data_IF_949458331071
#
_entry.id   IF_949458331071
#
_cell.length_a   1.000
_cell.length_b   1.000
_cell.length_c   1.000
_cell.angle_alpha   90.00
_cell.angle_beta   90.00
_cell.angle_gamma   90.00
#
_symmetry.space_group_name_H-M   'P 1'
#
loop_
_entity.id
_entity.type
_entity.pdbx_description
1 polymer ?
#
# COMPACT_ATOMS: atom_id res chain seq x y z
N UNK A 1 22.24 13.81 5.79
CA UNK A 1 20.92 14.14 4.86
C UNK A 1 20.34 12.63 4.64
N UNK A 2 21.04 11.63 4.00
CA UNK A 2 20.72 10.33 3.50
C UNK A 2 19.90 9.50 4.30
N UNK A 3 20.63 9.48 5.65
CA UNK A 3 19.47 8.96 7.11
C UNK A 3 18.39 9.73 7.30
N UNK A 4 18.40 10.82 7.30
CA UNK A 4 16.90 11.24 7.03
C UNK A 4 16.30 11.23 6.27
N UNK A 5 16.47 10.66 5.11
CA UNK A 5 15.90 10.35 3.73
C UNK A 5 15.34 8.63 3.63
N UNK A 6 16.36 8.35 4.56
CA UNK A 6 15.96 6.34 4.78
C UNK A 6 15.90 6.50 6.36
N UNK A 7 15.12 7.41 7.01
CA UNK A 7 14.69 7.16 8.79
C UNK A 7 14.05 6.27 9.15
N UNK A 8 14.57 5.19 9.53
CA UNK A 8 14.33 3.80 10.43
C UNK A 8 14.90 2.91 9.78
N UNK A 9 15.82 2.24 10.72
CA UNK A 9 17.07 1.32 10.23
C UNK A 9 16.30 -0.21 10.37
N UNK A 10 14.82 -0.16 10.98
CA UNK A 10 14.31 -1.46 10.86
C UNK A 10 13.76 -1.16 9.00
N UNK A 11 13.26 -0.23 8.84
CA UNK A 11 12.99 -0.07 7.38
C UNK A 11 14.34 -0.54 6.26
N UNK A 12 15.87 0.11 6.68
CA UNK A 12 16.63 -0.07 5.58
C UNK A 12 16.27 -1.74 6.07
N UNK A 13 16.83 -2.45 6.76
CA UNK A 13 17.14 -3.76 7.09
C UNK A 13 15.46 -4.46 6.53
N UNK A 14 14.64 -4.10 6.10
CA UNK A 14 13.88 -5.00 5.36
C UNK A 14 13.97 -4.32 3.80
N UNK A 15 14.39 -3.45 3.43
CA UNK A 15 14.93 -3.48 2.28
C UNK A 15 15.88 -4.04 1.51
N UNK A 16 17.00 -4.33 2.58
CA UNK A 16 17.90 -5.01 1.80
C UNK A 16 17.57 -6.34 2.10
N UNK A 17 16.63 -6.83 3.23
CA UNK A 17 16.09 -8.68 3.12
C UNK A 17 14.96 -8.75 1.93
N UNK A 18 14.57 -7.96 1.51
CA UNK A 18 13.92 -7.72 0.13
C UNK A 18 14.53 -8.10 -1.17
N UNK A 19 15.69 -7.21 -1.05
CA UNK A 19 16.77 -7.49 -2.44
C UNK A 19 17.95 -8.58 -2.21
N UNK A 20 17.51 -9.17 -0.95
CA UNK A 20 18.44 -10.19 -0.74
C UNK A 20 17.26 -11.72 -1.23
N UNK A 21 16.01 -11.17 -1.31
CA UNK A 21 15.53 -12.21 -1.40
C UNK A 21 14.90 -12.16 -3.22
N UNK A 22 14.99 -11.10 -3.41
CA UNK A 22 14.56 -10.75 -4.72
C UNK A 22 15.84 -11.48 -5.71
N UNK A 23 17.06 -11.25 -5.50
CA UNK A 23 18.67 -11.92 -5.77
C UNK A 23 18.27 -13.62 -5.85
N UNK A 24 17.82 -14.29 -4.82
CA UNK A 24 17.58 -15.27 -4.42
C UNK A 24 16.73 -16.17 -5.24
N UNK A 25 15.94 -15.17 -5.35
CA UNK A 25 14.71 -15.90 -6.31
C UNK A 25 15.13 -15.95 -8.12
N UNK A 26 15.80 -14.52 -7.90
CA UNK A 26 16.16 -14.80 -9.75
C UNK A 26 17.22 -15.46 -9.89
N UNK A 27 18.52 -16.27 -8.89
CA UNK A 27 19.30 -17.38 -9.07
C UNK A 27 18.72 -18.32 -9.32
N UNK A 28 17.72 -18.50 -8.79
CA UNK A 28 16.70 -20.40 -8.86
C UNK A 28 15.74 -20.23 -9.60
N UNK A 29 15.03 -19.29 -10.42
CA UNK A 29 14.19 -19.48 -11.57
C UNK A 29 14.91 -19.63 -12.83
N UNK A 30 14.59 -20.39 -13.42
CA UNK A 30 15.06 -21.33 -15.05
C UNK A 30 14.61 -19.86 -15.84
N UNK A 31 15.53 -19.98 -16.74
CA UNK A 31 15.51 -18.78 -17.76
C UNK A 31 14.16 -18.22 -18.56
N UNK A 32 12.84 -19.58 -18.76
CA UNK A 32 12.38 -19.50 -19.25
C UNK A 32 11.05 -18.39 -18.38
N UNK A 33 10.87 -18.04 -17.21
CA UNK A 33 10.07 -17.55 -16.52
C UNK A 33 10.73 -15.79 -16.07
N UNK A 34 11.16 -15.43 -17.27
CA UNK A 34 11.93 -13.89 -17.41
C UNK A 34 10.80 -13.00 -16.47
N UNK A 35 9.56 -12.90 -16.94
CA UNK A 35 8.56 -11.70 -16.47
C UNK A 35 8.33 -11.87 -15.13
N UNK A 36 8.26 -13.23 -14.19
CA UNK A 36 8.31 -13.13 -12.86
C UNK A 36 9.54 -12.29 -11.91
N UNK A 37 10.99 -12.65 -12.67
CA UNK A 37 12.33 -12.28 -12.49
C UNK A 37 12.16 -11.56 -12.61
N UNK A 38 11.89 -10.07 -13.58
CA UNK A 38 11.57 -8.96 -13.86
C UNK A 38 11.06 -8.20 -12.65
N UNK A 39 9.42 -8.38 -12.24
CA UNK A 39 8.47 -7.78 -11.45
C UNK A 39 8.53 -8.06 -10.35
N UNK A 40 8.99 -9.22 -9.33
CA UNK A 40 9.89 -8.98 -8.47
C UNK A 40 10.57 -8.50 -8.18
N UNK A 41 11.87 -7.80 -8.80
CA UNK A 41 12.50 -7.05 -8.74
C UNK A 41 12.28 -5.88 -8.42
N UNK A 42 11.76 -5.37 -9.79
CA UNK A 42 11.04 -4.15 -9.96
C UNK A 42 10.25 -3.81 -9.07
N UNK A 43 9.40 -4.46 -8.21
CA UNK A 43 8.63 -4.54 -6.93
C UNK A 43 9.18 -4.20 -5.82
N UNK A 44 10.19 -4.78 -5.23
CA UNK A 44 11.45 -4.58 -4.56
C UNK A 44 12.01 -3.82 -4.69
N UNK A 45 12.69 -2.97 -5.96
CA UNK A 45 13.32 -1.87 -5.97
C UNK A 45 12.35 -0.68 -5.75
N UNK A 46 11.24 -0.80 -6.33
CA UNK A 46 10.44 0.16 -5.79
C UNK A 46 9.63 0.73 -4.56
N UNK A 47 10.07 -0.58 -3.56
CA UNK A 47 10.04 -0.48 -2.26
C UNK A 47 10.87 0.72 -1.77
N UNK A 48 11.91 0.85 -2.20
CA UNK A 48 13.24 1.88 -1.84
C UNK A 48 13.27 2.82 -2.00
N UNK A 49 12.27 3.27 -3.51
CA UNK A 49 11.75 4.18 -4.24
C UNK A 49 11.10 4.72 -3.51
N UNK A 50 10.40 4.35 -3.29
CA UNK A 50 8.54 4.40 -2.29
C UNK A 50 9.06 4.81 -1.02
N UNK A 51 10.16 4.60 0.09
CA UNK A 51 10.42 5.21 0.79
C UNK A 51 11.22 6.56 0.94
N UNK A 52 12.06 6.60 -0.23
CA UNK A 52 12.91 7.79 -0.84
C UNK A 52 11.44 8.81 -0.51
N UNK A 53 10.79 8.56 -1.66
CA UNK A 53 9.72 9.44 -2.51
C UNK A 53 8.86 9.92 -1.19
N UNK A 54 8.66 9.23 -0.02
CA UNK A 54 7.45 9.35 1.00
C UNK A 54 7.92 10.15 2.07
N UNK A 55 9.25 10.22 2.21
CA UNK A 55 10.22 11.07 3.21
C UNK A 55 10.61 12.57 2.23
N UNK A 56 10.84 12.75 1.16
CA UNK A 56 11.13 13.76 0.48
C UNK A 56 10.35 15.28 0.77
N UNK A 57 9.36 15.21 0.34
CA UNK A 57 8.02 16.06 1.22
C UNK A 57 8.42 16.38 2.24
N UNK A 58 8.34 15.37 3.55
CA UNK A 58 8.79 15.75 4.98
C UNK A 58 9.77 16.84 4.95
N UNK A 59 11.05 16.50 4.74
CA UNK A 59 12.49 16.71 4.36
C UNK A 59 12.27 18.17 3.76
N UNK A 60 11.97 18.46 2.76
CA UNK A 60 12.11 19.91 2.06
C UNK A 60 11.09 21.23 2.81
N UNK A 61 10.00 20.41 3.46
CA UNK A 61 9.00 21.51 4.17
C UNK A 61 9.68 21.74 6.09
N UNK A 62 10.58 20.56 6.51
CA UNK A 62 10.53 21.13 7.51
C UNK A 62 11.26 22.83 7.93
N UNK A 63 11.20 23.25 9.02
CA UNK A 63 11.59 24.76 9.15
C UNK A 63 13.27 24.69 9.12
N UNK A 64 14.18 23.66 9.36
CA UNK A 64 15.27 23.42 8.96
C UNK A 64 15.88 23.65 7.62
N UNK A 65 15.34 23.15 6.59
CA UNK A 65 15.49 23.97 5.30
C UNK A 65 15.16 25.47 4.89
N UNK A 66 14.60 25.60 6.12
CA UNK A 66 14.44 27.60 6.08
C UNK A 66 15.82 28.22 6.12
N UNK A 67 15.98 27.69 7.45
CA UNK A 67 17.80 28.35 8.15
C UNK A 67 19.43 27.58 7.78
N UNK A 68 19.07 26.39 7.39
CA UNK A 68 20.47 25.94 6.53
C UNK A 68 20.90 25.89 5.32
N UNK A 69 22.14 26.91 5.06
CA UNK A 69 22.43 27.10 3.74
C UNK A 69 23.04 25.72 2.95
N UNK A 70 22.96 26.11 1.90
CA UNK A 70 23.15 24.87 1.13
C UNK A 70 21.97 23.49 0.94
N UNK A 71 20.64 23.76 1.97
CA UNK A 71 20.21 22.69 2.17
C UNK A 71 19.72 21.82 1.03
N UNK A 72 19.33 22.29 -0.08
CA UNK A 72 18.68 21.57 -1.04
C UNK A 72 19.96 20.91 -1.99
N UNK A 73 21.61 21.64 -2.03
CA UNK A 73 22.38 21.23 -2.91
C UNK A 73 23.07 19.71 -1.51
N UNK A 74 22.92 19.77 -0.62
CA UNK A 74 23.06 18.57 0.09
C UNK A 74 21.80 17.29 0.26
N UNK A 75 20.50 18.04 -0.21
CA UNK A 75 19.57 16.80 -0.64
C UNK A 75 19.59 16.39 -1.99
N UNK A 76 20.21 16.98 -3.29
CA UNK A 76 20.16 16.61 -4.39
C UNK A 76 21.42 15.35 -4.19
N UNK A 77 22.43 15.61 -3.57
CA UNK A 77 23.63 14.82 -3.37
C UNK A 77 23.54 14.06 -2.40
N UNK A 78 22.85 13.84 -1.54
CA UNK A 78 21.84 12.62 -0.57
C UNK A 78 21.27 11.96 -1.73
N UNK A 79 20.20 12.36 -2.66
CA UNK A 79 19.16 11.67 -3.89
C UNK A 79 20.13 11.21 -4.42
N UNK A 80 20.95 11.55 -5.46
CA UNK A 80 22.11 10.77 -5.74
C UNK A 80 22.54 9.48 -5.95
N UNK A 81 23.25 9.63 -4.08
CA UNK A 81 23.82 8.57 -3.48
C UNK A 81 23.09 7.67 -3.35
N UNK A 82 21.65 7.96 -3.16
CA UNK A 82 20.35 6.57 -2.77
C UNK A 82 20.32 6.13 -4.37
N UNK A 83 20.11 6.77 -4.94
CA UNK A 83 20.40 6.76 -6.95
C UNK A 83 21.19 5.83 -6.75
N UNK A 84 22.33 5.80 -6.47
CA UNK A 84 23.65 5.12 -6.63
C UNK A 84 23.82 3.65 -6.04
N UNK A 85 22.71 3.70 -4.78
CA UNK A 85 22.45 2.30 -4.03
C UNK A 85 21.62 1.74 -4.44
N UNK A 86 20.79 2.05 -5.24
CA UNK A 86 19.63 1.26 -5.97
C UNK A 86 20.32 0.55 -7.36
N UNK A 87 21.10 1.07 -7.68
CA UNK A 87 21.71 0.21 -8.71
C UNK A 87 22.80 -0.68 -7.88
N UNK A 88 23.48 -1.36 -6.56
CA UNK A 88 23.63 -2.64 -5.86
C UNK A 88 23.39 -3.69 -6.49
N UNK A 89 22.16 -4.08 -6.60
CA UNK A 89 21.47 -5.03 -7.07
C UNK A 89 21.81 -5.28 -8.26
N UNK A 90 22.02 -4.62 -9.30
CA UNK A 90 22.61 -4.32 -11.00
C UNK A 90 23.96 -5.89 -10.54
N UNK A 91 24.80 -5.43 -9.62
CA UNK A 91 26.36 -5.99 -9.78
C UNK A 91 25.94 -7.60 -9.73
N UNK A 92 25.11 -7.73 -9.32
CA UNK A 92 24.90 -9.34 -8.81
C UNK A 92 23.85 -10.40 -9.75
N UNK A 93 23.24 -9.66 -11.13
CA UNK A 93 22.35 -9.74 -12.11
C UNK A 93 22.75 -9.16 -13.43
N UNK A 94 24.19 -9.57 -13.45
CA UNK A 94 25.29 -9.17 -14.85
C UNK A 94 24.13 -9.86 -16.23
N UNK A 95 23.54 -11.18 -16.38
CA UNK A 95 22.90 -11.45 -17.49
C UNK A 95 21.89 -10.24 -18.20
N UNK A 96 21.13 -9.68 -17.77
CA UNK A 96 19.78 -8.34 -18.18
C UNK A 96 19.87 -7.12 -17.92
N UNK A 97 21.12 -6.49 -18.48
CA UNK A 97 21.42 -4.77 -18.16
C UNK A 97 20.11 -3.90 -18.90
N UNK A 98 19.45 -4.83 -19.84
CA UNK A 98 18.03 -3.54 -20.50
C UNK A 98 17.24 -3.92 -19.48
N UNK A 99 16.96 -4.87 -18.99
CA UNK A 99 15.80 -5.10 -18.06
C UNK A 99 16.03 -4.18 -16.69
N UNK A 100 17.04 -4.35 -15.98
CA UNK A 100 17.31 -3.69 -15.18
C UNK A 100 17.41 -1.83 -15.29
N UNK A 101 17.69 -1.12 -16.28
CA UNK A 101 17.96 0.02 -16.30
C UNK A 101 16.51 0.47 -16.50
N UNK A 102 15.60 -0.28 -17.43
CA UNK A 102 14.21 -0.06 -17.91
C UNK A 102 14.04 -0.13 -15.65
N UNK A 103 13.96 -1.11 -15.50
CA UNK A 103 13.55 -1.14 -13.73
C UNK A 103 13.61 0.24 -13.12
N UNK A 104 14.52 0.58 -13.30
CA UNK A 104 14.98 1.67 -12.39
C UNK A 104 14.79 3.04 -13.49
N UNK A 105 14.08 3.42 -14.70
CA UNK A 105 13.53 3.78 -15.61
C UNK A 105 12.04 4.04 -14.93
N UNK A 106 11.25 3.28 -14.76
CA UNK A 106 9.98 3.13 -14.37
C UNK A 106 9.71 3.58 -12.51
N UNK A 107 10.89 2.81 -12.31
CA UNK A 107 10.44 2.92 -10.79
C UNK A 107 10.96 4.71 -10.13
N UNK A 108 12.14 5.50 -10.85
CA UNK A 108 12.48 6.66 -10.92
C UNK A 108 11.33 7.08 -11.15
N UNK A 109 10.61 7.44 -12.07
CA UNK A 109 9.31 7.94 -12.69
C UNK A 109 8.03 7.75 -11.83
N UNK A 110 7.89 6.80 -11.30
CA UNK A 110 7.07 6.24 -10.47
C UNK A 110 6.91 6.96 -8.99
N UNK A 111 8.50 7.19 -8.59
CA UNK A 111 8.87 8.01 -7.59
C UNK A 111 8.71 9.81 -7.58
N UNK A 112 8.63 10.08 -9.09
CA UNK A 112 8.43 11.36 -9.34
C UNK A 112 7.21 11.92 -9.27
N UNK A 113 6.97 10.81 -10.18
CA UNK A 113 5.27 11.27 -10.09
C UNK A 113 4.82 10.96 -8.26
N UNK A 114 5.13 9.93 -7.56
CA UNK A 114 4.25 9.45 -5.87
C UNK A 114 4.50 11.47 -5.36
N UNK A 115 6.08 11.59 -5.83
CA UNK A 115 6.11 13.27 -5.73
C UNK A 115 5.20 14.08 -6.07
N UNK A 116 4.83 14.01 -7.03
CA UNK A 116 4.14 15.33 -7.99
C UNK A 116 2.54 15.11 -7.49
N UNK A 117 2.45 13.97 -6.98
CA UNK A 117 1.18 13.76 -6.34
C UNK A 117 0.50 14.24 -5.09
N UNK A 118 2.20 14.57 -4.23
CA UNK A 118 1.72 14.89 -3.12
C UNK A 118 1.75 16.20 -3.45
N UNK A 119 2.53 17.28 -3.76
CA UNK A 119 2.18 18.53 -4.39
C UNK A 119 1.34 19.09 -4.92
N UNK A 120 0.56 17.80 -5.88
CA UNK A 120 -0.64 17.82 -6.67
C UNK A 120 -1.53 17.21 -6.46
N UNK A 121 -2.23 16.82 -5.78
CA UNK A 121 -3.00 15.93 -6.02
C UNK A 121 -4.05 15.76 -7.20
N UNK A 122 -4.60 16.64 -8.18
CA UNK A 122 -4.70 16.61 -9.42
C UNK A 122 -4.24 15.72 -10.72
N UNK A 123 -2.87 15.31 -9.60
CA UNK A 123 -2.28 14.22 -10.90
C UNK A 123 -2.61 12.72 -10.44
N UNK A 124 -3.30 12.25 -9.32
CA UNK A 124 -3.96 11.49 -8.93
C UNK A 124 -4.30 10.39 -10.39
N UNK A 125 -5.60 11.51 -11.30
CA UNK A 125 -5.66 10.68 -12.11
C UNK A 125 -4.46 10.12 -13.22
N UNK A 126 -3.76 10.80 -13.42
CA UNK A 126 -2.38 10.25 -14.45
C UNK A 126 -2.01 8.88 -13.86
N UNK A 127 -1.70 8.63 -12.19
CA UNK A 127 -1.56 7.57 -11.97
C UNK A 127 -2.21 6.30 -12.12
N UNK A 128 -3.48 6.28 -11.85
CA UNK A 128 -4.77 5.85 -11.83
C UNK A 128 -4.52 5.35 -13.70
N UNK A 129 -4.65 6.05 -14.32
CA UNK A 129 -4.21 5.96 -15.95
C UNK A 129 -3.59 5.01 -16.16
N UNK A 130 -2.38 5.26 -16.03
CA UNK A 130 -0.81 4.49 -15.91
C UNK A 130 -0.70 3.01 -15.32
N UNK A 131 -1.56 2.88 -13.80
CA UNK A 131 -1.94 1.59 -13.29
C UNK A 131 -2.74 0.66 -14.22
N UNK A 132 -3.77 1.22 -14.75
CA UNK A 132 -4.97 0.70 -16.09
C UNK A 132 -4.12 0.88 -17.28
N UNK A 133 -3.31 1.51 -17.69
CA UNK A 133 -2.76 1.06 -18.75
C UNK A 133 -2.39 -0.33 -19.21
N UNK A 134 -2.47 -0.77 -19.95
CA UNK A 134 -1.88 -2.04 -20.30
C UNK A 134 -0.59 -2.53 -20.44
N UNK A 135 0.38 -3.18 -19.84
CA UNK A 135 1.92 -3.34 -19.94
C UNK A 135 2.22 -3.39 -21.39
N UNK A 136 1.29 -4.10 -22.20
CA UNK A 136 1.51 -4.27 -23.88
C UNK A 136 0.54 -3.18 -25.07
N UNK A 137 -0.04 -2.10 -24.33
CA UNK A 137 -0.37 -0.90 -25.13
C UNK A 137 1.38 -0.62 -26.11
N UNK A 138 2.57 -1.11 -24.90
CA UNK A 138 3.80 -0.39 -25.13
C UNK A 138 3.95 -1.69 -26.49
N UNK A 139 3.32 -3.06 -26.17
CA UNK A 139 3.53 -4.13 -27.41
C UNK A 139 2.66 -3.46 -28.63
N UNK A 140 1.09 -2.92 -28.40
CA UNK A 140 0.94 -2.67 -29.60
C UNK A 140 1.12 -1.12 -30.36
N UNK A 141 2.48 -0.32 -29.71
CA UNK A 141 3.16 0.32 -30.11
C UNK A 141 4.73 0.08 -30.95
N UNK A 142 4.95 -1.66 -30.99
CA UNK A 142 5.29 -1.91 -31.37
C UNK A 142 5.42 -2.31 -32.88
N UNK A 143 3.76 -2.66 -32.69
CA UNK A 143 3.48 -3.18 -34.50
C UNK A 143 3.19 -1.78 -35.62
N UNK A 144 2.43 -0.80 -34.91
CA UNK A 144 2.11 0.13 -35.56
C UNK A 144 2.79 1.94 -35.18
N UNK A 145 3.71 1.91 -34.56
CA UNK A 145 3.98 3.45 -34.20
C UNK A 145 5.20 3.52 -34.25
N UNK A 146 6.14 2.57 -34.64
CA UNK A 146 7.94 3.01 -34.96
C UNK A 146 8.57 1.82 -35.66
N UNK A 147 8.60 2.41 -36.81
CA UNK A 147 9.95 1.73 -37.31
C UNK A 147 11.48 2.16 -36.60
N UNK A 148 11.33 1.98 -35.48
CA UNK A 148 12.53 2.06 -34.27
C UNK A 148 12.85 0.69 -34.14
N UNK A 149 14.13 0.62 -34.16
CA UNK A 149 14.48 -1.13 -34.15
C UNK A 149 14.55 -1.12 -32.48
N UNK A 150 14.08 -0.21 -31.26
CA UNK A 150 13.82 -0.60 -30.11
C UNK A 150 12.69 -0.98 -29.52
N UNK A 151 12.40 -1.73 -28.89
CA UNK A 151 11.35 -2.05 -27.97
C UNK A 151 11.11 -1.52 -26.52
N UNK A 152 10.02 -1.05 -26.54
CA UNK A 152 9.89 -0.43 -25.09
C UNK A 152 10.66 -0.49 -23.79
N UNK A 153 11.29 -1.66 -23.25
CA UNK A 153 11.55 -2.11 -22.28
C UNK A 153 13.44 -1.82 -22.88
N UNK A 154 13.88 -1.50 -24.23
CA UNK A 154 14.67 -0.96 -24.80
C UNK A 154 14.84 0.70 -24.63
N UNK A 155 13.95 1.10 -24.63
CA UNK A 155 13.78 2.64 -25.15
C UNK A 155 13.32 3.39 -23.12
N UNK A 156 12.77 3.00 -22.62
CA UNK A 156 12.95 2.72 -21.19
C UNK A 156 14.37 2.93 -20.92
N UNK A 157 15.40 2.04 -20.98
CA UNK A 157 16.85 2.23 -20.50
C UNK A 157 17.83 2.46 -21.12
N UNK A 158 17.55 3.13 -22.16
CA UNK A 158 17.87 4.11 -22.97
C UNK A 158 17.49 5.65 -22.25
N UNK A 159 16.29 6.08 -22.25
CA UNK A 159 15.47 7.08 -21.77
C UNK A 159 16.32 7.52 -20.47
N UNK A 160 16.99 6.31 -19.63
CA UNK A 160 17.10 6.29 -18.19
C UNK A 160 18.06 7.63 -17.83
N UNK A 161 18.94 8.02 -18.45
CA UNK A 161 20.22 9.17 -18.20
C UNK A 161 18.95 10.24 -18.70
N UNK A 162 18.25 10.76 -19.25
CA UNK A 162 17.38 11.61 -19.37
C UNK A 162 15.93 11.97 -18.67
N UNK A 163 15.87 10.89 -17.95
CA UNK A 163 14.60 10.45 -17.14
C UNK A 163 15.71 11.29 -15.77
N UNK A 164 16.71 10.73 -15.27
CA UNK A 164 17.56 11.08 -14.36
C UNK A 164 18.23 12.48 -14.02
N UNK A 165 18.02 13.21 -15.56
CA UNK A 165 18.13 14.45 -15.41
C UNK A 165 17.40 15.45 -15.33
N UNK A 166 16.29 14.50 -15.82
CA UNK A 166 14.75 15.27 -15.33
C UNK A 166 14.46 15.10 -13.69
N UNK A 167 14.59 14.33 -13.32
CA UNK A 167 14.63 14.23 -11.56
C UNK A 167 15.61 15.05 -11.10
N UNK A 168 16.57 15.18 -11.36
CA UNK A 168 17.44 16.30 -10.83
C UNK A 168 17.02 17.32 -10.64
N UNK A 169 16.35 18.08 -12.12
CA UNK A 169 15.77 18.97 -12.64
C UNK A 169 14.21 19.59 -11.42
N UNK A 170 13.60 18.49 -11.71
CA UNK A 170 12.62 18.91 -10.51
C UNK A 170 13.04 18.94 -9.20
N UNK A 171 13.89 18.50 -8.88
CA UNK A 171 14.37 19.04 -7.27
C UNK A 171 14.62 20.01 -7.26
N UNK A 172 15.07 21.01 -8.17
CA UNK A 172 15.36 22.75 -8.04
C UNK A 172 14.16 23.17 -8.22
N UNK A 173 12.93 22.21 -8.69
CA UNK A 173 11.56 23.65 -8.78
C UNK A 173 11.12 23.05 -7.27
N UNK A 174 11.53 21.79 -6.64
CA UNK A 174 11.06 21.96 -5.12
C UNK A 174 11.23 23.18 -4.55
N UNK A 175 12.53 23.62 -4.21
CA UNK A 175 12.67 24.83 -3.85
C UNK A 175 11.20 26.24 -3.91
N UNK A 176 11.06 26.07 -5.16
CA UNK A 176 9.95 27.04 -5.73
C UNK A 176 8.66 26.68 -5.58
N UNK A 177 8.34 25.55 -5.35
CA UNK A 177 6.86 25.01 -4.82
C UNK A 177 6.98 24.70 -3.69
N UNK A 178 7.06 26.08 -3.00
CA UNK A 178 6.70 26.45 -1.46
C UNK A 178 5.07 26.64 -1.16
N UNK A 179 4.42 25.41 -1.87
CA UNK A 179 3.35 25.50 -2.29
C UNK A 179 1.98 25.94 -0.58
N UNK A 180 0.95 26.00 -1.11
CA UNK A 180 -0.11 25.87 -0.10
C UNK A 180 0.22 25.19 1.05
N UNK A 181 0.79 25.53 2.32
CA UNK A 181 0.89 24.73 3.61
C UNK A 181 -0.11 24.11 4.14
N UNK A 182 -1.16 24.22 3.51
CA UNK A 182 -2.26 23.07 3.59
C UNK A 182 -2.88 22.14 3.17
N UNK A 183 -2.56 22.25 1.59
CA UNK A 183 -2.68 21.14 0.75
C UNK A 183 -1.39 19.87 0.77
N UNK A 184 -0.07 20.49 1.48
CA UNK A 184 0.51 19.83 1.75
C UNK A 184 0.94 18.94 3.03
N UNK A 185 0.39 19.39 3.93
CA UNK A 185 0.25 19.53 5.78
C UNK A 185 -0.77 17.78 5.26
N UNK A 186 -2.09 17.90 4.14
CA UNK A 186 -3.10 16.78 3.70
C UNK A 186 -2.50 15.96 3.02
N UNK A 187 -1.58 15.59 2.88
CA UNK A 187 -0.67 14.71 1.70
C UNK A 187 0.64 13.92 2.60
N UNK A 188 1.35 15.24 3.03
CA UNK A 188 2.26 14.77 4.31
C UNK A 188 1.71 13.39 5.46
N UNK A 189 0.21 13.52 5.64
CA UNK A 189 -0.56 13.05 6.55
C UNK A 189 -1.15 11.56 6.01
N UNK A 190 -0.90 11.50 4.46
CA UNK A 190 -1.38 10.51 4.05
C UNK A 190 -0.34 9.26 3.99
N UNK A 191 1.20 9.91 3.66
CA UNK A 191 2.62 9.19 3.51
C UNK A 191 3.73 9.17 4.10
N UNK A 192 3.40 8.96 5.48
CA UNK A 192 4.71 8.83 6.61
C UNK A 192 4.06 7.38 7.28
N UNK A 193 4.98 6.47 7.04
CA UNK A 193 5.35 5.10 7.72
C UNK A 193 5.93 5.26 9.31
N UNK A 194 5.63 6.50 9.61
CA UNK A 194 5.62 6.83 11.17
C UNK A 194 4.64 8.12 11.67
N UNK A 195 3.48 7.88 11.90
CA UNK A 195 1.74 8.31 11.46
C UNK A 195 1.45 8.97 13.34
N UNK A 196 2.47 8.80 14.04
CA UNK A 196 1.83 8.98 15.22
C UNK A 196 1.22 10.33 15.11
N UNK A 197 2.50 11.33 14.83
CA UNK A 197 1.65 12.82 15.08
C UNK A 197 1.03 13.48 13.97
N UNK A 198 0.59 12.82 12.90
CA UNK A 198 0.38 12.89 11.80
C UNK A 198 -1.09 12.30 10.72
N UNK A 199 -1.83 11.60 11.67
CA UNK A 199 -3.36 10.97 11.47
C UNK A 199 -3.96 12.30 12.34
N UNK A 200 -3.66 12.45 13.60
CA UNK A 200 -4.42 13.57 14.52
C UNK A 200 -4.01 14.79 13.82
N UNK A 201 -2.83 15.33 12.50
CA UNK A 201 -3.54 16.45 12.05
C UNK A 201 -4.11 16.24 11.31
N UNK A 202 -4.45 15.34 10.15
CA UNK A 202 -5.56 15.21 8.97
C UNK A 202 -6.84 15.75 10.05
N UNK A 203 -7.22 15.01 11.06
CA UNK A 203 -8.76 15.27 11.35
C UNK A 203 -8.92 16.72 12.30
N UNK A 204 -7.75 17.39 12.01
CA UNK A 204 -7.96 18.87 12.62
C UNK A 204 -7.98 19.62 11.44
N UNK A 205 -7.70 18.93 10.05
CA UNK A 205 -7.97 20.52 8.89
C UNK A 205 -9.81 20.26 8.73
N UNK A 206 -9.71 21.59 8.29
CA UNK A 206 -11.03 22.42 8.29
C UNK A 206 -11.57 21.24 6.86
N UNK A 207 -13.04 20.72 6.98
CA UNK A 207 -13.85 20.11 5.52
C UNK A 207 -13.69 21.26 4.45
N UNK A 208 -13.87 22.53 4.77
CA UNK A 208 -13.65 23.39 3.16
C UNK A 208 -12.43 23.05 3.04
N UNK A 209 -11.08 22.65 3.60
CA UNK A 209 -9.78 22.64 2.76
C UNK A 209 -9.07 21.21 1.73
N UNK A 210 -10.08 20.37 2.03
CA UNK A 210 -10.16 19.20 1.19
C UNK A 210 -10.37 19.41 -0.14
N UNK A 211 -10.43 18.61 -0.53
CA UNK A 211 -10.52 17.99 -2.43
C UNK A 211 -11.85 17.92 -1.99
N UNK A 212 -12.49 17.48 -3.36
CA UNK A 212 -14.07 17.93 -3.59
C UNK A 212 -14.45 16.09 -3.00
N UNK A 213 -13.78 15.06 -3.59
CA UNK A 213 -13.98 13.52 -3.41
C UNK A 213 -13.51 13.52 -2.46
N UNK A 214 -12.77 13.94 -1.44
CA UNK A 214 -12.59 13.74 0.19
C UNK A 214 -13.65 14.20 0.62
N UNK A 215 -13.84 15.66 0.05
CA UNK A 215 -15.05 15.71 1.21
C UNK A 215 -16.22 15.24 0.96
N UNK A 216 -16.78 14.46 -0.53
CA UNK A 216 -18.16 13.70 -0.45
C UNK A 216 -18.04 12.58 0.25
N UNK A 217 -16.88 11.78 0.38
CA UNK A 217 -16.18 10.82 1.21
C UNK A 217 -16.62 10.88 2.41
N UNK A 218 -15.91 11.78 2.99
CA UNK A 218 -16.42 12.01 4.24
C UNK A 218 -17.76 12.17 4.77
N UNK A 219 -18.28 13.26 3.66
CA UNK A 219 -19.42 13.62 3.83
C UNK A 219 -20.57 12.57 4.01
N UNK A 220 -20.56 11.36 3.40
CA UNK A 220 -21.21 10.07 2.98
C UNK A 220 -20.95 9.38 4.12
N UNK A 221 -19.33 9.07 4.59
CA UNK A 221 -19.31 8.51 5.25
C UNK A 221 -19.95 8.60 7.12
N UNK A 222 -20.03 9.85 7.62
CA UNK A 222 -20.20 10.47 8.43
C UNK A 222 -22.06 10.73 8.42
N UNK A 223 -22.45 10.99 7.10
CA UNK A 223 -24.14 11.55 7.65
C UNK A 223 -24.68 9.45 7.75
N UNK A 224 -23.83 8.94 7.38
CA UNK A 224 -24.63 7.12 7.95
C UNK A 224 -24.03 7.18 9.65
N UNK A 225 -23.11 7.68 10.36
CA UNK A 225 -22.80 7.83 11.99
C UNK A 225 -24.30 8.87 12.20
N UNK A 226 -24.32 10.05 11.46
CA UNK A 226 -25.33 10.97 12.07
C UNK A 226 -26.51 10.38 12.04
N UNK A 227 -26.96 9.52 10.51
CA UNK A 227 -28.08 8.90 11.30
C UNK A 227 -28.11 7.70 12.07
N UNK A 228 -26.90 6.66 12.42
CA UNK A 228 -27.01 6.46 13.50
C UNK A 228 -27.32 6.59 14.89
N UNK A 229 -26.32 7.78 15.14
CA UNK A 229 -26.76 8.55 16.23
C UNK A 229 -28.04 9.26 16.91
N UNK A 230 -29.04 9.94 15.26
CA UNK A 230 -30.07 10.32 15.58
C UNK A 230 -30.93 9.51 15.61
N UNK A 231 -30.80 8.52 15.18
CA UNK A 231 -31.66 7.13 15.43
C UNK A 231 -31.81 6.84 17.02
N UNK A 232 -33.42 6.96 17.24
CA UNK A 232 -34.05 6.14 18.94
C UNK A 232 -33.34 5.49 19.29
N UNK A 233 -32.57 4.08 18.51
CA UNK A 233 -32.25 2.96 18.88
C UNK A 233 -30.67 3.12 19.59
N UNK A 234 -30.65 2.49 20.83
CA UNK A 234 -29.63 2.57 21.83
C UNK A 234 -28.29 2.02 20.73
N UNK A 235 -26.93 2.46 20.85
CA UNK A 235 -25.91 2.26 19.69
C UNK A 235 -25.38 1.27 20.37
N UNK A 236 -24.69 -0.06 19.82
CA UNK A 236 -23.82 -0.97 20.20
C UNK A 236 -22.30 -0.69 20.98
N UNK A 237 -21.77 -1.20 21.86
CA UNK A 237 -20.86 -1.16 22.66
C UNK A 237 -19.48 -0.88 20.61
N UNK A 238 -19.68 -1.77 19.92
CA UNK A 238 -19.15 -1.31 18.72
C UNK A 238 -19.30 -1.02 18.14
N UNK A 239 -20.34 -0.12 17.89
CA UNK A 239 -20.85 0.90 16.66
C UNK A 239 -20.26 2.06 17.48
N UNK A 240 -20.12 2.42 19.55
CA UNK A 240 -19.76 3.71 19.96
C UNK A 240 -18.17 3.74 19.70
N UNK A 241 -17.58 2.18 19.57
CA UNK A 241 -15.87 2.08 18.94
C UNK A 241 -15.85 2.49 17.57
N UNK A 242 -16.54 2.31 16.96
CA UNK A 242 -16.45 2.59 15.24
C UNK A 242 -16.57 3.98 14.94
N UNK A 243 -17.07 4.57 15.79
CA UNK A 243 -17.88 6.45 15.67
C UNK A 243 -16.25 6.98 16.22
N UNK A 244 -16.07 6.46 17.04
CA UNK A 244 -14.70 7.01 17.77
C UNK A 244 -13.32 7.02 17.16
N UNK A 245 -13.48 5.89 15.94
CA UNK A 245 -12.30 5.35 15.34
C UNK A 245 -12.76 5.98 13.61
N UNK A 246 -13.49 6.90 13.85
CA UNK A 246 -14.23 7.37 12.34
C UNK A 246 -13.02 8.54 11.63
N UNK A 247 -12.32 8.64 10.84
CA UNK A 247 -11.61 9.07 9.63
C UNK A 247 -12.02 9.01 8.69
N UNK A 248 -11.48 10.08 8.12
CA UNK A 248 -11.29 10.78 6.37
C UNK A 248 -11.05 9.79 4.95
N UNK A 249 -9.92 8.72 5.70
CA UNK A 249 -9.19 7.81 5.23
C UNK A 249 -10.06 6.11 5.77
N UNK A 250 -10.74 6.05 6.60
CA UNK A 250 -11.73 5.05 6.71
C UNK A 250 -12.52 4.22 5.54
N UNK A 251 -12.39 3.08 5.56
CA UNK A 251 -13.22 2.37 3.95
C UNK A 251 -14.33 2.47 4.84
N UNK A 252 -15.48 3.38 4.27
CA UNK A 252 -16.74 2.99 4.84
C UNK A 252 -17.32 2.48 3.66
N UNK A 253 -19.20 2.86 3.72
CA UNK A 253 -19.90 2.06 2.95
C UNK A 253 -19.85 2.83 1.37
N UNK A 254 -19.50 4.27 1.42
CA UNK A 254 -19.32 4.78 -0.01
C UNK A 254 -18.30 4.83 -0.84
N UNK A 255 -17.29 4.02 0.21
CA UNK A 255 -15.65 3.76 -0.40
C UNK A 255 -16.40 2.02 -1.07
N UNK A 256 -16.75 1.59 -0.39
CA UNK A 256 -17.39 0.49 -1.30
C UNK A 256 -18.48 0.48 -2.60
N UNK A 257 -18.89 1.28 -1.92
CA UNK A 257 -19.90 1.83 -3.63
C UNK A 257 -19.33 2.26 -4.76
N UNK A 258 -18.48 3.45 -4.22
CA UNK A 258 -17.75 3.38 -5.30
C UNK A 258 -16.43 2.90 -5.95
N UNK A 259 -15.93 1.52 -5.21
CA UNK A 259 -15.05 0.70 -6.14
C UNK A 259 -15.85 -0.21 -6.14
N UNK A 260 -17.08 -1.09 -5.95
CA UNK A 260 -17.60 -1.40 -6.36
C UNK A 260 -18.16 -0.97 -7.99
N UNK A 261 -18.78 0.55 -8.38
CA UNK A 261 -19.09 0.83 -9.76
C UNK A 261 -17.90 0.62 -10.01
N UNK A 262 -16.42 1.20 -10.11
CA UNK A 262 -15.10 1.12 -10.46
C UNK A 262 -15.48 -0.75 -11.12
N UNK A 263 -15.17 -1.57 -10.27
CA UNK A 263 -15.01 -2.89 -10.36
C UNK A 263 -16.13 -3.96 -11.73
N UNK A 264 -17.18 -2.82 -11.60
CA UNK A 264 -18.72 -3.27 -12.72
C UNK A 264 -18.19 -2.68 -14.25
N UNK A 265 -17.53 -1.28 -13.93
CA UNK A 265 -16.78 -0.55 -15.00
C UNK A 265 -15.83 -1.47 -15.61
N UNK A 266 -14.83 -1.69 -15.49
CA UNK A 266 -13.62 -2.93 -15.33
C UNK A 266 -13.87 -4.12 -16.37
N UNK A 267 -14.98 -4.92 -15.74
CA UNK A 267 -15.96 -5.66 -15.71
C UNK A 267 -16.61 -5.99 -17.09
N UNK A 268 -17.15 -4.80 -17.02
CA UNK A 268 -18.30 -4.51 -18.43
C UNK A 268 -17.48 -4.34 -19.75
N UNK A 269 -16.16 -2.99 -19.71
CA UNK A 269 -15.03 -3.25 -20.59
C UNK A 269 -14.78 -4.70 -20.57
N UNK A 270 -14.52 -5.46 -19.81
CA UNK A 270 -14.32 -6.73 -20.28
C UNK A 270 -14.94 -7.73 -20.93
N UNK A 271 -16.53 -7.73 -20.74
CA UNK A 271 -16.84 -8.51 -21.24
C UNK A 271 -17.76 -7.56 -22.76
N UNK A 272 -16.85 -6.55 -23.41
CA UNK A 272 -17.05 -6.00 -24.84
C UNK A 272 -15.61 -6.38 -25.41
N UNK A 273 -14.83 -6.41 -24.78
CA UNK A 273 -12.99 -6.82 -25.36
C UNK A 273 -13.19 -8.33 -26.04
N UNK A 274 -12.69 -8.63 -26.91
CA UNK A 274 -12.39 -9.87 -27.52
C UNK A 274 -11.15 -10.56 -26.48
N UNK A 275 -11.27 -12.06 -26.50
CA UNK A 275 -10.51 -12.80 -25.27
C UNK A 275 -9.52 -12.46 -25.87
N UNK A 276 -9.07 -12.16 -27.52
CA UNK A 276 -7.23 -11.46 -27.59
C UNK A 276 -6.79 -10.58 -26.35
N UNK A 277 -7.64 -9.66 -26.21
CA UNK A 277 -7.39 -8.54 -25.49
C UNK A 277 -7.19 -8.91 -23.93
N UNK A 278 -7.54 -9.99 -23.33
CA UNK A 278 -7.67 -10.40 -21.78
C UNK A 278 -5.94 -10.22 -21.02
N UNK A 279 -5.14 -10.58 -21.54
CA UNK A 279 -4.04 -10.68 -20.82
C UNK A 279 -3.33 -9.23 -20.78
N UNK A 280 -3.82 -8.08 -21.83
CA UNK A 280 -3.12 -6.88 -21.25
C UNK A 280 -3.51 -6.53 -20.11
N UNK A 281 -4.80 -6.70 -19.51
CA UNK A 281 -5.83 -6.63 -18.29
C UNK A 281 -5.11 -7.68 -16.79
N UNK A 282 -4.76 -8.50 -17.03
CA UNK A 282 -4.55 -9.37 -15.58
C UNK A 282 -3.53 -8.61 -15.27
N UNK A 283 -2.44 -8.16 -15.07
CA UNK A 283 -1.40 -7.78 -14.22
C UNK A 283 -2.09 -7.00 -13.25
N UNK A 284 -2.86 -5.76 -14.04
CA UNK A 284 -3.79 -5.10 -13.26
C UNK A 284 -5.34 -5.66 -12.29
N UNK A 285 -5.75 -6.64 -12.74
CA UNK A 285 -6.70 -7.22 -12.40
C UNK A 285 -6.05 -7.99 -10.77
N UNK A 286 -4.35 -8.21 -10.56
CA UNK A 286 -4.15 -8.98 -9.55
C UNK A 286 -3.39 -7.73 -8.85
N UNK A 287 -2.96 -7.26 -9.16
CA UNK A 287 -1.91 -5.53 -8.47
C UNK A 287 -3.66 -4.66 -7.90
N UNK A 288 -4.38 -4.33 -8.58
CA UNK A 288 -5.36 -3.47 -7.72
C UNK A 288 -5.85 -4.19 -6.71
N UNK A 289 -6.56 -5.73 -6.64
CA UNK A 289 -6.93 -5.89 -5.10
C UNK A 289 -5.68 -5.61 -4.03
N UNK A 290 -4.52 -6.09 -4.74
CA UNK A 290 -3.22 -6.58 -3.40
C UNK A 290 -3.62 -4.99 -2.86
N UNK A 291 -3.34 -4.05 -3.61
CA UNK A 291 -3.04 -2.59 -3.40
C UNK A 291 -4.17 -2.21 -2.35
N UNK A 292 -5.55 -2.46 -2.91
CA UNK A 292 -6.62 -2.16 -1.71
C UNK A 292 -6.17 -3.02 -0.20
N UNK A 293 -6.46 -4.03 -0.17
CA UNK A 293 -6.03 -4.84 0.91
C UNK A 293 -4.99 -3.75 1.44
N UNK A 294 -3.45 -3.69 0.85
CA UNK A 294 -2.27 -3.55 1.59
C UNK A 294 -2.80 -1.90 2.08
N UNK A 295 -3.26 -1.31 1.03
CA UNK A 295 -4.05 0.30 1.71
C UNK A 295 -4.56 0.18 2.75
N UNK A 296 -5.70 -0.12 2.94
CA UNK A 296 -6.64 -0.61 3.67
C UNK A 296 -6.25 -0.91 4.87
N UNK A 297 -5.83 -1.92 4.96
CA UNK A 297 -4.95 -2.45 6.01
C UNK A 297 -3.99 -1.90 6.98
N UNK A 298 -3.36 -0.86 5.90
CA UNK A 298 -2.16 0.14 6.72
C UNK A 298 -3.42 1.11 7.51
N UNK A 299 -3.85 1.57 6.69
CA UNK A 299 -4.52 2.65 7.19
C UNK A 299 -5.25 2.56 8.39
N UNK A 300 -6.13 1.87 8.19
CA UNK A 300 -6.70 1.31 9.58
C UNK A 300 -6.12 0.61 11.03
N UNK A 301 -4.92 0.06 10.40
CA UNK A 301 -3.88 0.01 11.57
C UNK A 301 -3.63 1.05 12.20
N UNK A 302 -3.41 2.44 11.66
CA UNK A 302 -2.82 4.02 12.11
C UNK A 302 -3.96 4.53 12.70
N UNK A 303 -5.29 4.64 11.79
CA UNK A 303 -6.76 4.81 12.59
C UNK A 303 -6.58 4.80 13.87
N UNK A 304 -6.44 3.27 14.34
CA UNK A 304 -6.41 2.90 15.62
C UNK A 304 -5.78 3.24 16.53
N UNK A 305 -4.36 3.28 15.66
CA UNK A 305 -3.20 3.52 16.52
C UNK A 305 -3.02 4.83 16.94
N UNK A 306 -3.40 6.04 16.32
CA UNK A 306 -3.39 7.64 16.61
C UNK A 306 -4.76 8.21 17.55
N UNK A 307 -5.91 6.88 17.26
CA UNK A 307 -7.03 7.02 18.35
C UNK A 307 -6.74 6.15 19.62
N UNK A 308 -5.35 5.93 20.13
CA UNK A 308 -5.64 4.81 21.06
C UNK A 308 -5.43 5.56 22.92
N UNK A 309 -5.02 7.21 22.77
CA UNK A 309 -5.15 7.47 23.90
C UNK A 309 -6.88 7.58 23.87
N UNK A 310 -7.86 7.85 23.06
CA UNK A 310 -9.34 8.55 23.09
C UNK A 310 -10.21 7.07 23.40
N UNK A 311 -9.33 6.14 22.41
CA UNK A 311 -10.11 4.24 22.85
C UNK A 311 -9.64 4.38 24.30
N UNK A 312 -8.66 4.17 24.69
CA UNK A 312 -8.39 4.27 26.38
C UNK A 312 -9.41 5.03 27.22
N UNK A 313 -9.87 6.02 26.99
CA UNK A 313 -10.57 6.95 27.98
C UNK A 313 -12.17 6.35 27.58
N UNK A 314 -12.36 6.15 26.71
CA UNK A 314 -13.56 4.89 26.11
C UNK A 314 -13.88 3.86 26.93
N UNK A 315 -12.42 3.40 26.77
CA UNK A 315 -12.74 2.35 27.46
C UNK A 315 -13.16 1.68 29.16
N UNK A 316 -12.80 3.38 29.62
CA UNK A 316 -13.79 3.18 31.46
C UNK A 316 -14.81 3.83 31.57
N UNK A 317 -15.54 4.56 30.40
CA UNK A 317 -17.01 4.64 30.14
C UNK A 317 -18.15 3.97 30.86
N UNK A 318 -18.87 3.88 31.78
CA UNK A 318 -20.12 3.08 32.35
C UNK A 318 -20.52 1.55 31.41
N UNK A 319 -20.79 2.20 30.30
CA UNK A 319 -20.92 0.80 29.09
C UNK A 319 -19.95 0.00 29.15
N UNK A 320 -19.12 0.14 29.10
CA UNK A 320 -17.77 -1.02 29.50
C UNK A 320 -17.47 -1.41 30.35
N UNK A 321 -18.15 -1.16 31.89
CA UNK A 321 -17.57 -1.65 33.25
C UNK A 321 -17.58 -2.79 33.41
N UNK A 322 -18.48 -3.63 32.77
CA UNK A 322 -17.71 -5.30 32.92
C UNK A 322 -16.17 -5.89 32.12
N UNK A 323 -16.20 -6.44 32.77
CA UNK A 323 -14.92 -6.71 32.62
C UNK A 323 -14.77 -7.11 31.12
N UNK A 324 -13.52 -7.19 30.50
CA UNK A 324 -13.49 -7.61 28.70
C UNK A 324 -14.53 -6.99 27.43
N UNK A 325 -15.48 -5.99 28.07
CA UNK A 325 -16.60 -5.85 27.36
C UNK A 325 -16.11 -4.95 26.47
N UNK A 326 -15.36 -4.01 26.68
CA UNK A 326 -14.40 -3.14 25.81
C UNK A 326 -13.75 -3.94 24.77
N UNK A 327 -12.75 -4.55 25.19
CA UNK A 327 -11.91 -5.73 24.42
C UNK A 327 -12.81 -6.48 23.24
N UNK A 328 -13.86 -7.15 24.18
CA UNK A 328 -14.80 -8.27 23.03
C UNK A 328 -15.09 -7.02 21.64
N UNK A 329 -15.70 -5.80 22.26
CA UNK A 329 -16.12 -4.91 21.25
C UNK A 329 -15.70 -4.18 20.26
N UNK A 330 -14.56 -4.24 21.24
CA UNK A 330 -12.97 -3.78 20.05
C UNK A 330 -12.89 -5.02 19.09
N UNK A 331 -12.75 -6.21 19.56
CA UNK A 331 -11.73 -6.71 18.53
C UNK A 331 -13.10 -7.44 17.73
N UNK A 332 -13.82 -7.84 18.14
CA UNK A 332 -15.01 -7.58 17.18
C UNK A 332 -14.98 -6.49 15.98
N UNK A 333 -15.20 -5.13 16.45
CA UNK A 333 -15.14 -4.22 15.27
C UNK A 333 -13.81 -4.78 14.51
N UNK A 334 -12.57 -4.46 14.78
CA UNK A 334 -11.18 -5.10 14.08
C UNK A 334 -11.77 -5.69 13.17
N UNK A 335 -12.22 -7.16 13.48
CA UNK A 335 -11.91 -8.03 13.39
C UNK A 335 -13.04 -8.12 11.76
N UNK A 336 -13.84 -7.67 12.32
CA UNK A 336 -15.64 -7.00 11.09
C UNK A 336 -14.87 -6.32 9.95
N UNK A 337 -13.79 -5.34 10.62
CA UNK A 337 -14.04 -4.32 9.39
C UNK A 337 -12.48 -5.16 8.44
N UNK A 338 -11.95 -5.80 8.86
CA UNK A 338 -10.57 -6.39 8.10
C UNK A 338 -11.33 -7.58 7.02
N UNK A 339 -12.41 -8.52 7.64
CA UNK A 339 -13.49 -9.42 7.13
C UNK A 339 -13.92 -8.42 6.17
N UNK A 340 -14.59 -8.06 6.17
CA UNK A 340 -15.53 -7.10 5.21
C UNK A 340 -14.52 -6.55 3.93
N UNK A 341 -13.30 -5.87 4.33
CA UNK A 341 -12.31 -5.28 3.39
C UNK A 341 -11.96 -6.76 2.01
N UNK A 342 -11.01 -7.82 2.86
CA UNK A 342 -10.51 -8.83 2.07
C UNK A 342 -11.84 -9.85 1.45
N UNK A 343 -12.97 -9.76 2.63
CA UNK A 343 -14.04 -10.02 1.58
C UNK A 343 -14.62 -9.64 0.12
N UNK A 344 -14.49 -8.40 0.34
CA UNK A 344 -14.81 -7.59 -1.22
C UNK A 344 -13.72 -7.50 -1.59
N UNK A 345 -12.32 -7.62 -1.34
CA UNK A 345 -11.61 -7.52 -2.41
C UNK A 345 -11.30 -8.85 -3.10
N UNK A 346 -11.35 -9.85 -2.31
CA UNK A 346 -11.38 -11.28 -2.94
C UNK A 346 -12.46 -11.79 -3.83
N UNK A 347 -14.26 -11.01 -3.51
CA UNK A 347 -15.02 -11.02 -4.45
C UNK A 347 -15.10 -10.04 -6.03
N UNK A 348 -14.16 -9.54 -6.02
CA UNK A 348 -13.53 -8.55 -6.79
C UNK A 348 -13.04 -9.33 -7.57
N UNK A 349 -11.58 -9.74 -7.18
CA UNK A 349 -10.92 -10.91 -7.58
C UNK A 349 -11.63 -12.17 -8.56
N UNK A 350 -12.62 -12.74 -7.95
CA UNK A 350 -13.66 -13.87 -8.82
C UNK A 350 -13.91 -13.44 -9.65
N UNK A 351 -14.29 -11.95 -9.90
CA UNK A 351 -15.25 -11.67 -10.91
C UNK A 351 -14.11 -11.12 -11.72
N UNK A 352 -13.11 -10.56 -11.74
CA UNK A 352 -12.13 -10.71 -12.69
C UNK A 352 -11.77 -11.91 -13.12
N UNK A 353 -11.58 -13.02 -12.30
CA UNK A 353 -11.07 -14.08 -12.61
C UNK A 353 -12.02 -14.90 -13.45
N UNK A 354 -13.23 -15.08 -13.38
CA UNK A 354 -14.02 -15.63 -13.86
C UNK A 354 -14.71 -14.73 -15.36
N UNK A 355 -14.77 -13.26 -15.41
CA UNK A 355 -14.89 -12.88 -17.03
C UNK A 355 -13.99 -12.66 -17.45
N UNK A 356 -12.47 -12.67 -17.01
CA UNK A 356 -11.70 -13.33 -18.16
C UNK A 356 -10.46 -14.04 -18.15
N UNK A 357 -11.46 -15.23 -17.25
CA UNK A 357 -11.13 -16.67 -18.08
C UNK A 357 -9.33 -16.88 -17.36
N UNK A 358 -8.40 -15.77 -16.51
CA UNK A 358 -7.43 -16.00 -16.23
C UNK A 358 -6.87 -17.17 -15.34
N UNK A 359 -7.59 -17.25 -14.47
CA UNK A 359 -7.98 -18.23 -13.26
C UNK A 359 -8.85 -19.91 -13.42
N UNK A 360 -7.92 -20.65 -13.23
CA UNK A 360 -9.06 -22.00 -13.38
C UNK A 360 -9.78 -21.73 -11.76
N UNK A 361 -10.70 -22.58 -11.56
CA UNK A 361 -11.41 -22.66 -10.32
C UNK A 361 -10.48 -23.25 -8.85
N UNK A 362 -9.98 -23.90 -9.15
CA UNK A 362 -8.82 -24.43 -8.19
C UNK A 362 -8.00 -23.58 -7.69
N UNK A 363 -7.14 -22.77 -8.92
CA UNK A 363 -5.92 -21.76 -8.40
C UNK A 363 -6.78 -20.53 -7.35
N UNK A 364 -8.15 -20.09 -7.85
CA UNK A 364 -9.22 -18.88 -7.64
C UNK A 364 -9.32 -19.23 -6.17
N UNK A 365 -9.73 -20.54 -5.75
CA UNK A 365 -9.37 -21.35 -4.36
C UNK A 365 -8.28 -20.77 -3.44
N UNK A 366 -6.95 -21.55 -4.31
CA UNK A 366 -5.82 -21.24 -3.60
C UNK A 366 -5.36 -19.72 -3.08
N UNK A 367 -5.56 -18.72 -4.06
CA UNK A 367 -5.53 -17.10 -3.83
C UNK A 367 -6.54 -16.56 -3.10
N UNK A 368 -7.60 -17.16 -2.73
CA UNK A 368 -8.30 -17.22 -1.98
C UNK A 368 -7.79 -17.27 -0.62
N UNK A 369 -7.64 -18.71 -0.41
CA UNK A 369 -7.32 -19.28 0.72
C UNK A 369 -5.88 -18.51 1.17
N UNK A 370 -5.14 -18.05 0.06
CA UNK A 370 -3.76 -16.78 0.50
C UNK A 370 -4.10 -15.61 0.76
N UNK A 371 -5.08 -15.07 0.56
CA UNK A 371 -5.58 -13.76 0.88
C UNK A 371 -5.94 -14.21 2.47
N UNK A 372 -6.71 -14.64 2.76
CA UNK A 372 -7.35 -15.21 4.08
C UNK A 372 -6.65 -15.51 5.22
N UNK A 373 -4.90 -16.94 4.86
CA UNK A 373 -4.00 -16.22 5.37
C UNK A 373 -3.45 -15.03 5.81
N UNK A 374 -2.79 -14.26 4.77
CA UNK A 374 -2.38 -13.01 4.68
C UNK A 374 -3.05 -12.11 5.71
N UNK A 375 -4.66 -12.44 5.43
CA UNK A 375 -5.70 -11.72 6.78
C UNK A 375 -5.52 -11.94 8.09
N UNK A 376 -5.12 -12.87 8.53
CA UNK A 376 -4.78 -13.89 10.10
C UNK A 376 -3.56 -13.02 10.27
N UNK A 377 -2.66 -12.97 9.65
CA UNK A 377 -1.41 -12.66 9.70
C UNK A 377 -1.23 -10.91 9.83
N UNK A 378 -2.08 -10.37 9.22
CA UNK A 378 -2.19 -8.98 9.51
C UNK A 378 -2.45 -8.41 10.94
N UNK A 379 -4.41 -9.23 11.12
CA UNK A 379 -4.57 -9.00 12.15
C UNK A 379 -3.71 -9.30 13.23
N UNK A 380 -3.23 -10.45 13.60
CA UNK A 380 -2.27 -10.91 14.48
C UNK A 380 -1.20 -10.01 14.70
N UNK A 381 -0.66 -9.48 13.69
CA UNK A 381 0.72 -8.09 13.39
C UNK A 381 -0.23 -6.75 14.58
N UNK A 382 -0.83 -6.54 13.82
CA UNK A 382 -2.06 -5.49 14.56
C UNK A 382 -2.35 -5.20 15.61
N UNK A 383 -2.92 -6.60 15.86
CA UNK A 383 -3.66 -6.90 17.41
C UNK A 383 -2.03 -6.60 18.50
N UNK A 384 -1.24 -7.29 17.77
CA UNK A 384 0.23 -7.21 18.82
C UNK A 384 0.94 -5.92 18.64
N UNK A 385 0.58 -5.38 17.48
CA UNK A 385 1.36 -3.80 17.65
C UNK A 385 0.46 -2.63 18.74
N UNK A 386 -1.25 -2.76 18.70
CA UNK A 386 -1.78 -2.53 19.59
C UNK A 386 -1.58 -2.65 21.01
N UNK A 387 -1.39 -3.90 21.22
CA UNK A 387 -0.94 -4.27 23.07
C UNK A 387 0.30 -3.97 23.70
N UNK A 388 1.19 -3.02 22.48
CA UNK A 388 2.69 -2.40 22.99
C UNK A 388 2.12 -1.29 23.68
N UNK A 389 3.25 -1.23 25.06
CA UNK A 389 3.24 -0.01 25.70
C UNK A 389 3.28 1.78 25.09
N UNK A 390 4.62 1.10 24.19
CA UNK A 390 5.61 1.70 23.79
C UNK A 390 5.16 1.90 22.37
N UNK A 391 5.35 3.57 21.63
CA UNK A 391 5.33 3.28 20.03
C UNK A 391 6.50 2.73 19.50
N UNK A 392 5.99 1.90 18.70
CA UNK A 392 6.57 1.03 17.77
C UNK A 392 6.15 1.05 16.68
N UNK A 393 4.89 1.88 16.84
CA UNK A 393 4.46 1.96 15.11
C UNK A 393 4.39 1.53 13.67
N UNK A 394 6.20 1.84 13.61
CA UNK A 394 6.96 1.96 12.22
C UNK A 394 7.54 0.45 12.50
N UNK A 395 7.49 -0.21 13.33
CA UNK A 395 8.09 -1.87 13.43
C UNK A 395 7.19 -2.74 12.34
N UNK A 396 5.49 -2.34 13.22
CA UNK A 396 4.77 -3.08 12.50
C UNK A 396 4.04 -2.99 11.06
N UNK A 397 3.96 -1.72 10.83
CA UNK A 397 3.65 -1.30 9.79
C UNK A 397 5.12 -1.30 8.43
N UNK A 398 6.04 -1.43 8.78
CA UNK A 398 7.04 -2.38 8.14
C UNK A 398 7.09 -3.59 7.89
N UNK A 399 6.81 -4.44 8.70
CA UNK A 399 6.62 -5.78 8.69
C UNK A 399 5.04 -6.10 7.53
N UNK A 400 4.13 -5.90 8.04
CA UNK A 400 2.49 -5.79 7.22
C UNK A 400 2.64 -5.27 5.54
N UNK A 401 3.42 -3.83 5.46
CA UNK A 401 4.42 -3.74 3.88
C UNK A 401 4.80 -4.41 3.45
N UNK A 402 6.18 -5.25 4.02
CA UNK A 402 6.99 -6.24 3.59
C UNK A 402 6.32 -7.20 3.48
N UNK A 403 5.22 -7.94 4.32
CA UNK A 403 4.29 -9.16 3.83
C UNK A 403 3.46 -8.63 2.94
N UNK A 404 2.58 -7.69 2.59
CA UNK A 404 2.43 -7.31 1.42
C UNK A 404 3.02 -7.13 -0.01
N UNK A 405 4.36 -7.02 0.07
CA UNK A 405 5.05 -7.05 -1.06
C UNK A 405 5.15 -8.20 -1.27
N UNK A 406 5.54 -9.20 -0.04
CA UNK A 406 5.75 -10.99 -0.67
C UNK A 406 4.46 -11.36 -0.95
N UNK A 407 3.43 -10.95 -0.56
CA UNK A 407 1.97 -11.53 -1.47
C UNK A 407 1.94 -11.12 -2.56
N UNK A 408 1.95 -10.01 -3.13
CA UNK A 408 2.03 -10.10 -4.29
C UNK A 408 2.65 -10.79 -5.12
N UNK A 409 4.28 -11.02 -4.96
CA UNK A 409 4.98 -11.61 -5.63
C UNK A 409 4.23 -13.20 -5.96
N UNK A 410 3.99 -13.63 -4.44
CA UNK A 410 3.55 -14.92 -4.14
C UNK A 410 2.02 -15.35 -5.14
N UNK A 411 1.28 -14.23 -5.10
CA UNK A 411 -0.27 -14.46 -6.08
C UNK A 411 0.68 -14.56 -7.18
N UNK A 412 1.49 -14.04 -7.89
CA UNK A 412 2.03 -14.16 -9.69
C UNK A 412 2.63 -15.25 -9.80
N UNK A 413 3.03 -16.10 -8.87
CA UNK A 413 3.79 -16.99 -8.55
C UNK A 413 2.70 -18.09 -8.81
N UNK A 414 1.64 -17.75 -8.47
CA UNK A 414 0.98 -18.97 -7.71
C UNK A 414 -0.31 -19.18 -9.09
N UNK A 415 -0.76 -17.72 -9.61
CA UNK A 415 -1.47 -17.53 -10.43
C UNK A 415 -0.54 -18.04 -11.84
N UNK A 416 0.64 -17.89 -11.97
CA UNK A 416 1.14 -18.03 -13.65
C UNK A 416 1.44 -19.45 -13.99
N UNK A 417 2.05 -20.06 -12.69
CA UNK A 417 2.52 -21.58 -12.53
C UNK A 417 1.50 -22.70 -12.50
N UNK A 418 -0.20 -22.11 -12.16
CA UNK A 418 -1.56 -22.68 -11.60
C UNK A 418 -1.43 -23.61 -10.36
N UNK A 419 -0.50 -23.30 -9.55
CA UNK A 419 -0.47 -24.20 -8.74
C UNK A 419 -1.68 -24.15 -7.46
N UNK A 420 -1.81 -25.00 -7.15
CA UNK A 420 -3.21 -25.59 -6.50
C UNK A 420 -2.47 -25.71 -4.98
N UNK A 421 -2.29 -24.59 -3.93
CA UNK A 421 -1.66 -24.52 -3.02
C UNK A 421 -2.49 -25.20 -1.59
N UNK A 422 -3.68 -25.52 -2.02
CA UNK A 422 -4.51 -26.28 -0.58
C UNK A 422 -3.62 -28.05 -0.64
N UNK A 423 -2.86 -28.97 -1.63
CA UNK A 423 -2.29 -29.74 -1.56
C UNK A 423 -1.15 -29.58 -0.70
N UNK A 424 -0.52 -28.42 -0.65
CA UNK A 424 1.05 -28.15 -0.11
C UNK A 424 1.27 -28.32 0.94
N UNK A 425 1.89 -29.40 1.61
CA UNK A 425 2.28 -29.22 3.02
C UNK A 425 2.91 -28.37 3.88
N UNK A 426 3.62 -27.19 2.97
CA UNK A 426 4.18 -26.20 3.30
C UNK A 426 3.32 -24.68 3.68
N UNK A 427 1.99 -24.80 2.93
CA UNK A 427 0.98 -23.82 2.58
C UNK A 427 0.04 -24.21 3.44
N UNK A 428 -0.32 -25.27 4.15
CA UNK A 428 -0.99 -26.16 5.07
C UNK A 428 -0.09 -25.54 6.77
N UNK A 429 0.87 -25.77 6.72
CA UNK A 429 1.91 -25.56 8.10
C UNK A 429 2.17 -24.26 8.34
N UNK A 430 2.22 -23.21 7.26
CA UNK A 430 2.37 -21.99 7.39
C UNK A 430 0.77 -20.46 7.39
N UNK A 431 -0.34 -21.57 7.20
CA UNK A 431 -1.82 -21.29 7.34
C UNK A 431 -2.00 -21.59 9.17
N UNK A 432 -1.75 -22.76 9.64
CA UNK A 432 -1.50 -23.11 10.97
C UNK A 432 -0.83 -22.20 11.76
N UNK A 433 0.27 -21.50 11.40
CA UNK A 433 1.12 -21.07 11.88
C UNK A 433 0.74 -19.55 11.86
N UNK A 434 0.14 -19.09 10.95
CA UNK A 434 -0.78 -17.84 11.03
C UNK A 434 -1.91 -17.91 12.07
N UNK A 435 -2.85 -18.96 12.05
CA UNK A 435 -3.75 -18.66 12.61
C UNK A 435 -3.38 -19.41 14.47
N UNK A 436 -2.06 -19.46 14.53
CA UNK A 436 -1.56 -19.56 15.80
C UNK A 436 -1.29 -18.40 16.66
N UNK A 437 -0.39 -17.47 15.35
CA UNK A 437 0.06 -16.25 15.68
C UNK A 437 -1.54 -15.58 15.97
N UNK A 438 -2.11 -15.71 14.95
CA UNK A 438 -3.69 -14.52 15.14
C UNK A 438 -4.61 -14.95 16.75
N UNK A 439 -4.94 -16.33 17.13
CA UNK A 439 -5.90 -16.65 18.46
C UNK A 439 -4.39 -16.78 19.56
N UNK A 440 -3.36 -16.14 19.03
CA UNK A 440 -2.44 -16.04 20.73
C UNK A 440 -2.32 -14.44 20.57
N UNK A 441 -2.45 -13.75 19.62
CA UNK A 441 -2.67 -12.11 19.52
C UNK A 441 -3.87 -11.84 20.63
N UNK A 442 -4.73 -12.19 19.94
CA UNK A 442 -6.59 -12.10 20.54
C UNK A 442 -6.24 -12.57 21.69
N UNK A 443 -5.49 -13.98 22.38
CA UNK A 443 -5.26 -13.93 24.30
C UNK A 443 -5.19 -12.89 24.94
N UNK A 444 -3.44 -12.07 24.24
CA UNK A 444 -2.53 -11.38 24.98
C UNK A 444 -3.06 -10.03 25.31
N UNK A 445 -4.99 -9.74 23.66
CA UNK A 445 -5.10 -8.70 23.88
C UNK A 445 -6.77 -8.33 25.06
N UNK A 446 -6.97 -9.45 25.67
CA UNK A 446 -8.15 -9.09 26.62
C UNK A 446 -6.84 -9.03 27.99
N UNK A 447 -5.82 -9.71 27.94
CA UNK A 447 -4.84 -9.17 28.80
C UNK A 447 -4.01 -7.75 29.12
N UNK A 448 -4.07 -6.76 28.05
CA UNK A 448 -2.71 -5.85 27.46
C UNK A 448 -3.90 -4.64 27.16
N UNK A 449 -4.93 -4.57 26.59
CA UNK A 449 -5.89 -3.68 26.11
C UNK A 449 -6.83 -2.82 26.77
N UNK A 450 -7.57 -3.64 28.01
CA UNK A 450 -7.82 -2.77 29.04
C UNK A 450 -6.91 -2.10 29.90
N UNK A 451 -5.72 -1.92 29.71
CA UNK A 451 -5.00 -1.10 30.47
C UNK A 451 -4.08 -0.25 29.81
N UNK A 452 -4.79 0.10 28.65
CA UNK A 452 -4.27 1.10 27.69
C UNK A 452 -3.75 2.48 28.54
N UNK A 453 -4.55 2.65 29.84
CA UNK A 453 -3.70 3.94 30.60
C UNK A 453 -2.80 3.74 31.59
N UNK A 454 -2.77 2.77 31.87
CA UNK A 454 -1.40 2.36 32.99
C UNK A 454 -0.40 2.15 32.27
#
# INVERSE_FOLDING_TARGET
MITMLTKGWFGRIIILLLWLAGMSISLNIADEVNGLREATLLLFNCSFYFMVAMRLPKITLMQSSYLLPNYFSQLKRSLAILLFISFIPLTVLLPDVVAWLNALSISTLLAMLIVTIVYQPKYSFLFIILMFLPVEVFNLTDEYLFTLPFSFSQLMAVSLPLILFSAFKFVDKLENYRGDVKQIALFMSMSSFSMEKVLADQEQLPEKSRNKFSQWLLTFNVNYYLYLINKTRSLSNKQLIAIACQSVSSMGRGTYLFWFIVISLICSVGLYLGENYYHYFIPAMVIFPTIMIGSGTLTFFHIIYGKKAYLARLSIMPNFENNNSFVIAFLSFVIWDQIKLYAFMSLALSAFALIFGFLTSEVLVSVITAAFTLCMLNLGLMILGWCRKKAQDSVFTWIIFSGFMLFVVFLFIVADNKINLLQSAVFSAFLLFCLTIFVLSIYRSFQKIPHWLS
#
